data_IF_319312010876
#
_entry.id   IF_319312010876
#
_cell.length_a   1.000
_cell.length_b   1.000
_cell.length_c   1.000
_cell.angle_alpha   90.00
_cell.angle_beta   90.00
_cell.angle_gamma   90.00
#
_symmetry.space_group_name_H-M   'P 1'
#
loop_
_entity.id
_entity.type
_entity.pdbx_description
1 polymer ?
#
# COMPACT_ATOMS: atom_id res chain seq x y z
N UNK A 1 -19.76 -5.54 6.61
CA UNK A 1 -18.42 -5.80 6.27
C UNK A 1 -17.91 -5.50 7.29
N UNK A 2 -18.05 -4.42 8.30
CA UNK A 2 -16.74 -4.39 9.14
C UNK A 2 -16.40 -5.16 10.25
N UNK A 3 -17.42 -6.46 10.77
CA UNK A 3 -16.99 -7.54 10.68
C UNK A 3 -16.25 -8.47 10.14
N UNK A 4 -15.92 -8.25 8.56
CA UNK A 4 -15.04 -9.13 8.34
C UNK A 4 -13.38 -8.60 8.42
N UNK A 5 -13.48 -7.17 8.90
CA UNK A 5 -11.98 -7.10 9.21
C UNK A 5 -10.92 -7.85 9.81
N UNK A 6 -11.07 -9.06 10.82
CA UNK A 6 -10.27 -9.95 11.04
C UNK A 6 -10.11 -10.94 9.95
N UNK A 7 -10.78 -10.98 8.60
CA UNK A 7 -9.99 -11.46 7.41
C UNK A 7 -8.80 -11.18 6.73
N UNK A 8 -8.57 -9.65 6.76
CA UNK A 8 -7.48 -9.10 6.57
C UNK A 8 -6.28 -9.29 7.50
N UNK A 9 -6.21 -9.38 8.84
CA UNK A 9 -5.10 -9.81 9.60
C UNK A 9 -4.83 -10.97 8.78
N UNK A 10 -5.60 -11.90 9.09
CA UNK A 10 -5.33 -13.44 8.69
C UNK A 10 -4.52 -13.56 7.35
N UNK A 11 -5.17 -12.42 6.09
CA UNK A 11 -4.40 -12.35 5.40
C UNK A 11 -2.62 -12.07 5.34
N UNK A 12 -2.23 -11.40 6.01
CA UNK A 12 -1.45 -10.37 6.28
C UNK A 12 -0.52 -11.74 7.30
N UNK A 13 -0.83 -12.34 7.93
CA UNK A 13 0.16 -13.40 9.15
C UNK A 13 0.06 -14.30 7.85
N UNK A 14 -0.70 -14.75 7.38
CA UNK A 14 -0.41 -15.96 5.98
C UNK A 14 0.76 -15.53 4.89
N UNK A 15 0.64 -13.91 4.91
CA UNK A 15 1.15 -13.53 3.75
C UNK A 15 2.58 -13.62 4.25
N UNK A 16 3.10 -13.38 5.63
CA UNK A 16 4.50 -13.37 6.12
C UNK A 16 4.93 -14.77 6.05
N UNK A 17 3.91 -15.48 6.81
CA UNK A 17 4.71 -17.25 6.80
C UNK A 17 4.91 -17.60 5.22
N UNK A 18 3.81 -17.10 4.17
CA UNK A 18 3.95 -17.80 3.07
C UNK A 18 5.31 -17.29 2.41
N UNK A 19 6.06 -16.46 2.90
CA UNK A 19 7.37 -15.54 2.68
C UNK A 19 8.50 -15.70 3.16
N UNK A 20 8.61 -16.11 4.52
CA UNK A 20 9.31 -17.10 5.64
C UNK A 20 9.48 -18.06 4.74
N UNK A 21 8.45 -19.36 4.48
CA UNK A 21 8.56 -20.68 3.90
C UNK A 21 9.54 -21.04 2.97
N UNK A 22 8.62 -19.83 1.82
CA UNK A 22 9.78 -19.38 0.44
C UNK A 22 11.29 -19.18 0.64
N UNK A 23 11.58 -18.21 1.86
CA UNK A 23 12.69 -17.79 1.72
C UNK A 23 13.54 -18.97 2.00
N UNK A 24 13.15 -19.51 3.27
CA UNK A 24 13.80 -20.32 4.04
C UNK A 24 14.08 -22.12 2.80
N UNK A 25 12.80 -22.24 2.14
CA UNK A 25 12.80 -23.09 0.85
C UNK A 25 14.06 -22.44 -0.42
N UNK A 26 14.20 -21.44 -0.58
CA UNK A 26 15.15 -20.99 -1.63
C UNK A 26 16.03 -20.74 -1.67
N UNK A 27 16.64 -20.23 0.16
CA UNK A 27 17.84 -20.00 0.50
C UNK A 27 18.22 -18.31 -0.18
N UNK A 28 19.70 -18.32 0.55
CA UNK A 28 19.62 -16.16 0.17
C UNK A 28 20.79 -16.25 -0.69
N UNK A 29 20.51 -15.56 -2.19
CA UNK A 29 20.88 -15.26 -3.46
C UNK A 29 21.48 -13.99 -3.08
N UNK A 30 22.31 -12.87 -2.32
CA UNK A 30 22.89 -11.90 -2.63
C UNK A 30 24.45 -11.97 -2.98
N UNK A 31 24.24 -11.20 -3.82
CA UNK A 31 25.90 -10.41 -4.10
C UNK A 31 25.86 -9.22 -4.34
N UNK A 32 26.87 -8.14 -3.52
CA UNK A 32 26.82 -6.95 -3.22
C UNK A 32 27.13 -6.30 -4.78
N UNK A 33 27.01 -5.60 -5.48
CA UNK A 33 27.99 -4.73 -6.56
C UNK A 33 27.37 -3.26 -6.31
N UNK A 34 27.72 -2.26 -6.15
CA UNK A 34 27.52 -0.78 -5.69
C UNK A 34 26.72 -0.28 -7.08
N UNK A 35 27.82 -0.28 -8.12
CA UNK A 35 27.19 0.70 -9.21
C UNK A 35 26.83 -0.05 -10.29
N UNK A 36 27.05 -1.05 -10.73
CA UNK A 36 27.00 -1.98 -11.87
C UNK A 36 26.31 -3.19 -11.53
N UNK A 37 25.72 -3.46 -12.84
CA UNK A 37 24.76 -5.33 -12.70
C UNK A 37 25.42 -6.04 -13.60
N UNK A 38 26.05 -6.89 -12.89
CA UNK A 38 26.68 -8.27 -12.85
C UNK A 38 25.78 -9.19 -12.30
N UNK A 39 26.65 -10.62 -13.19
CA UNK A 39 25.60 -11.92 -13.04
C UNK A 39 24.24 -12.10 -12.92
N UNK A 40 23.17 -11.79 -13.22
CA UNK A 40 21.45 -10.94 -12.42
C UNK A 40 21.39 -10.33 -11.44
N UNK A 41 22.62 -9.44 -11.03
CA UNK A 41 22.37 -9.23 -9.76
C UNK A 41 22.29 -7.59 -10.06
N UNK A 42 21.62 -6.62 -9.80
CA UNK A 42 21.20 -5.47 -9.67
C UNK A 42 21.65 -5.23 -9.19
N UNK A 43 22.57 -3.40 -9.67
CA UNK A 43 23.09 -2.41 -8.87
C UNK A 43 22.15 -2.26 -7.59
N UNK A 44 22.96 -1.87 -6.15
CA UNK A 44 22.53 -1.40 -4.94
C UNK A 44 22.46 0.04 -5.35
N UNK A 45 23.23 1.23 -6.25
CA UNK A 45 22.34 2.03 -5.99
C UNK A 45 21.88 2.20 -7.51
N UNK A 46 20.44 1.97 -7.42
CA UNK A 46 20.01 2.97 -8.91
C UNK A 46 18.93 4.25 -8.88
N UNK A 47 19.16 4.83 -10.12
CA UNK A 47 18.60 6.27 -10.18
C UNK A 47 17.09 6.14 -10.38
N UNK A 48 16.45 4.68 -10.23
CA UNK A 48 15.21 4.45 -10.87
C UNK A 48 14.45 4.83 -8.61
N UNK A 49 15.40 5.03 -7.80
CA UNK A 49 15.07 5.30 -6.00
C UNK A 49 13.57 6.02 -6.56
N UNK A 50 13.13 7.22 -6.79
CA UNK A 50 12.13 7.70 -6.81
C UNK A 50 10.80 6.97 -7.26
N UNK A 51 11.22 5.69 -7.81
CA UNK A 51 9.93 4.84 -7.89
C UNK A 51 9.32 4.38 -6.80
N UNK A 52 10.01 3.86 -5.71
CA UNK A 52 10.20 3.44 -4.40
C UNK A 52 9.34 4.38 -3.61
N UNK A 53 10.33 5.49 -3.43
CA UNK A 53 9.83 6.42 -2.40
C UNK A 53 8.25 7.05 -2.89
N UNK A 54 8.09 7.37 -4.36
CA UNK A 54 6.25 7.43 -4.34
C UNK A 54 5.35 6.39 -3.43
N UNK A 55 5.91 4.79 -4.26
CA UNK A 55 5.47 3.61 -3.50
C UNK A 55 5.50 3.94 -1.93
N UNK A 56 6.25 3.93 -1.24
CA UNK A 56 6.20 3.81 0.48
C UNK A 56 5.44 5.24 0.81
N UNK A 57 4.85 6.05 -0.03
CA UNK A 57 4.35 7.12 0.15
C UNK A 57 3.20 6.36 0.33
N UNK A 58 2.60 6.07 -0.63
CA UNK A 58 1.35 5.13 -0.06
C UNK A 58 0.87 3.97 1.11
N UNK A 59 2.18 3.40 0.97
CA UNK A 59 2.17 2.54 1.47
C UNK A 59 2.06 3.07 3.07
N UNK A 60 2.50 4.17 3.53
CA UNK A 60 2.85 5.06 4.75
C UNK A 60 1.49 6.01 4.93
N UNK A 61 0.56 5.58 3.96
CA UNK A 61 -0.61 6.56 3.87
C UNK A 61 -1.80 6.51 4.71
N UNK A 62 -1.88 7.01 6.22
CA UNK A 62 -3.00 6.66 7.08
C UNK A 62 -3.61 8.15 7.62
N UNK A 63 -3.03 9.22 7.26
CA UNK A 63 -3.01 10.48 7.47
C UNK A 63 -4.38 10.99 7.43
N UNK A 64 -4.78 10.90 6.86
CA UNK A 64 -6.61 11.00 6.39
C UNK A 64 -7.25 10.82 7.46
N UNK A 65 -7.10 9.81 7.87
CA UNK A 65 -7.82 9.13 9.04
C UNK A 65 -7.25 9.04 10.50
N UNK A 66 -6.33 9.51 11.02
CA UNK A 66 -5.29 9.49 11.95
C UNK A 66 -6.02 10.29 12.97
N UNK A 67 -6.47 11.15 12.69
CA UNK A 67 -7.14 12.59 13.35
C UNK A 67 -8.20 11.41 14.17
N UNK A 68 -9.28 11.24 13.62
CA UNK A 68 -10.08 10.35 13.81
C UNK A 68 -10.08 9.20 14.70
N UNK A 69 -9.18 8.33 14.38
CA UNK A 69 -8.93 7.11 14.72
C UNK A 69 -7.89 7.42 16.81
N UNK A 70 -7.02 8.42 16.43
CA UNK A 70 -7.06 8.68 17.57
C UNK A 70 -7.70 9.00 18.65
N UNK A 71 -8.65 10.21 18.13
CA UNK A 71 -9.95 10.63 19.51
C UNK A 71 -10.29 9.33 19.82
N UNK A 72 -10.41 8.30 19.57
CA UNK A 72 -11.19 6.93 20.34
C UNK A 72 -10.50 6.37 21.47
N UNK A 73 -8.91 6.55 21.43
CA UNK A 73 -8.09 6.10 22.35
C UNK A 73 -8.18 6.69 23.54
N UNK A 74 -8.39 5.56 24.80
CA UNK A 74 -8.85 5.83 25.75
C UNK A 74 -7.60 6.51 26.60
N UNK A 75 -6.62 6.94 26.64
CA UNK A 75 -5.23 7.83 26.71
C UNK A 75 -4.74 8.53 25.80
N UNK A 76 -5.15 9.50 25.52
CA UNK A 76 -5.16 10.65 24.50
C UNK A 76 -3.98 11.38 24.84
N UNK A 77 -2.83 11.00 26.03
CA UNK A 77 -1.41 11.59 26.46
C UNK A 77 -0.50 10.46 25.55
N UNK A 78 -1.23 9.72 25.54
CA UNK A 78 -0.05 8.12 24.70
C UNK A 78 0.01 8.31 22.91
N UNK A 79 -1.35 9.15 22.31
CA UNK A 79 -0.86 9.82 21.49
C UNK A 79 0.40 9.20 20.37
N UNK A 80 1.19 9.93 21.28
CA UNK A 80 2.30 10.14 20.33
C UNK A 80 3.40 8.86 19.97
N UNK A 81 3.41 8.05 21.26
CA UNK A 81 3.83 7.07 21.36
C UNK A 81 3.22 6.08 21.07
N UNK A 82 1.75 5.94 20.93
CA UNK A 82 1.27 4.61 20.43
C UNK A 82 1.19 4.88 18.60
N UNK A 83 1.13 6.16 18.48
CA UNK A 83 1.49 6.28 16.92
C UNK A 83 2.82 6.46 16.48
N UNK A 84 4.46 6.62 16.69
CA UNK A 84 5.22 6.24 16.65
C UNK A 84 5.56 4.48 16.65
N UNK A 85 5.20 3.93 17.56
CA UNK A 85 5.15 2.57 17.85
C UNK A 85 4.52 1.87 16.86
N UNK A 86 3.53 2.23 16.15
CA UNK A 86 2.60 1.34 14.90
C UNK A 86 3.43 2.37 13.73
N UNK A 87 4.01 3.00 13.83
CA UNK A 87 4.40 3.13 12.07
C UNK A 87 5.80 2.60 12.37
N UNK A 88 6.87 2.17 13.28
CA UNK A 88 7.80 1.44 13.51
C UNK A 88 7.50 -0.14 13.21
N UNK A 89 6.92 -0.61 13.80
CA UNK A 89 5.73 -1.70 13.23
C UNK A 89 5.76 -2.38 11.69
N UNK A 90 4.70 -1.49 11.24
CA UNK A 90 4.43 -1.41 9.91
C UNK A 90 5.77 -0.51 9.09
N UNK A 91 6.97 -0.25 9.15
CA UNK A 91 8.02 -0.23 8.57
C UNK A 91 8.99 -1.63 8.76
N UNK A 92 9.09 -1.87 9.77
CA UNK A 92 9.74 -3.59 10.19
C UNK A 92 9.00 -4.36 9.28
N UNK A 93 7.31 -4.62 9.53
CA UNK A 93 7.07 -5.19 8.25
C UNK A 93 7.36 -5.60 6.53
N UNK A 94 7.37 -4.21 6.17
CA UNK A 94 7.61 -3.49 5.25
C UNK A 94 9.08 -4.23 4.73
N UNK A 95 9.81 -3.68 5.80
CA UNK A 95 11.24 -4.26 5.20
C UNK A 95 11.65 -5.90 5.68
N UNK A 96 11.00 -6.29 6.48
CA UNK A 96 11.69 -7.63 6.89
C UNK A 96 10.39 -8.49 5.35
N UNK A 97 9.46 -7.83 4.64
CA UNK A 97 8.89 -8.66 3.56
C UNK A 97 9.79 -8.56 2.10
N UNK A 98 10.29 -7.12 2.52
CA UNK A 98 10.95 -6.68 1.27
C UNK A 98 12.34 -7.38 1.21
N UNK A 99 13.20 -7.41 2.10
CA UNK A 99 14.64 -7.79 2.31
C UNK A 99 13.91 -9.53 2.05
N UNK A 100 12.86 -10.43 2.62
CA UNK A 100 13.09 -11.61 2.59
C UNK A 100 13.05 -12.15 1.11
N UNK A 101 11.84 -11.44 -0.09
CA UNK A 101 11.39 -11.68 -1.08
C UNK A 101 12.81 -11.36 -1.96
N UNK A 102 13.63 -10.14 -2.18
CA UNK A 102 14.83 -10.00 -2.36
C UNK A 102 15.96 -10.60 -2.55
N UNK A 103 16.29 -11.16 -1.08
CA UNK A 103 17.49 -12.07 -1.01
C UNK A 103 17.00 -13.73 -1.04
N UNK A 104 15.80 -13.50 -0.85
CA UNK A 104 15.61 -15.47 -0.88
C UNK A 104 15.37 -15.70 -3.06
N UNK A 105 15.32 -14.53 -4.05
CA UNK A 105 14.65 -14.46 -5.19
C UNK A 105 15.85 -15.41 -6.03
N UNK A 106 15.71 -16.14 -7.00
CA UNK A 106 16.60 -17.26 -7.22
C UNK A 106 17.49 -16.80 -8.21
N UNK A 107 18.46 -15.69 -7.87
CA UNK A 107 19.83 -15.64 -8.48
C UNK A 107 20.66 -16.27 -8.04
N UNK A 108 21.37 -16.72 -9.41
CA UNK A 108 21.90 -16.34 -10.39
C UNK A 108 20.92 -16.68 -11.43
N UNK A 109 19.93 -17.84 -11.17
CA UNK A 109 19.54 -18.27 -12.36
C UNK A 109 18.25 -17.53 -13.36
N UNK A 110 18.01 -16.54 -12.65
CA UNK A 110 16.67 -15.35 -13.03
C UNK A 110 17.42 -13.97 -12.41
N UNK A 111 17.30 -13.13 -13.25
CA UNK A 111 17.60 -12.05 -12.74
C UNK A 111 16.25 -11.05 -11.93
N UNK A 112 17.06 -9.97 -10.67
CA UNK A 112 16.65 -9.35 -9.81
C UNK A 112 16.27 -8.50 -10.68
N UNK A 113 15.98 -8.07 -11.73
CA UNK A 113 15.29 -7.31 -12.14
C UNK A 113 13.77 -8.04 -13.23
N UNK A 114 13.80 -9.89 -12.50
CA UNK A 114 12.46 -10.01 -13.19
C UNK A 114 11.46 -9.64 -11.58
N UNK A 115 11.76 -9.11 -10.60
CA UNK A 115 10.57 -8.92 -9.82
C UNK A 115 9.61 -8.52 -10.23
N UNK A 116 8.33 -8.95 -10.47
CA UNK A 116 7.30 -8.00 -10.65
C UNK A 116 6.49 -7.30 -9.41
N UNK A 117 6.31 -6.17 -9.51
CA UNK A 117 5.38 -5.42 -8.73
C UNK A 117 4.74 -6.37 -7.67
N UNK A 118 3.84 -6.94 -7.82
CA UNK A 118 3.45 -8.06 -7.17
C UNK A 118 4.11 -9.35 -7.06
N UNK A 119 4.87 -9.58 -6.19
CA UNK A 119 5.78 -10.70 -6.03
C UNK A 119 4.58 -11.82 -6.08
N UNK A 120 3.46 -12.10 -6.00
CA UNK A 120 2.84 -13.14 -6.08
C UNK A 120 2.64 -13.68 -7.85
N UNK A 121 2.88 -12.63 -8.50
CA UNK A 121 2.99 -13.24 -9.93
C UNK A 121 4.39 -13.91 -10.55
N UNK A 122 5.41 -13.42 -9.43
CA UNK A 122 6.68 -14.42 -9.75
C UNK A 122 6.58 -16.09 -8.99
N UNK A 123 5.75 -16.35 -8.87
CA UNK A 123 5.48 -17.66 -7.67
C UNK A 123 4.69 -18.52 -9.49
N UNK A 124 4.96 -19.77 -9.29
CA UNK A 124 4.33 -20.14 -10.42
C UNK A 124 2.86 -20.32 -10.16
N UNK A 125 1.87 -20.86 -11.15
CA UNK A 125 0.44 -20.58 -10.59
C UNK A 125 0.25 -21.71 -10.37
N UNK A 126 0.56 -23.08 -10.17
CA UNK A 126 0.41 -24.49 -9.57
C UNK A 126 0.61 -24.36 -8.39
N UNK A 127 1.28 -22.89 -7.00
CA UNK A 127 1.74 -23.40 -6.34
C UNK A 127 0.65 -22.99 -5.51
N UNK A 128 0.04 -24.12 -4.64
CA UNK A 128 -0.55 -24.12 -3.53
C UNK A 128 -0.88 -23.07 -2.83
N UNK A 129 0.23 -22.43 -2.03
CA UNK A 129 0.37 -21.66 -1.01
C UNK A 129 0.20 -20.08 -1.58
N UNK A 130 0.87 -20.07 -3.09
CA UNK A 130 0.49 -18.87 -3.79
C UNK A 130 -1.37 -18.46 -3.76
N UNK A 131 -1.63 -19.78 -4.28
CA UNK A 131 -3.53 -19.57 -4.40
C UNK A 131 -3.92 -19.24 -3.61
N UNK A 132 -3.56 -19.85 -2.29
CA UNK A 132 -4.18 -20.26 -0.80
C UNK A 132 -4.14 -18.63 -0.29
N UNK A 133 -2.65 -17.98 -0.53
CA UNK A 133 -2.89 -16.11 -0.44
C UNK A 133 -3.92 -15.39 -1.54
N UNK A 134 -3.51 -15.83 -2.43
CA UNK A 134 -4.15 -14.87 -3.90
C UNK A 134 -6.02 -15.09 -3.30
N UNK A 135 -6.31 -15.96 -2.78
CA UNK A 135 -7.76 -16.62 -2.44
C UNK A 135 -8.12 -15.25 -1.21
N UNK A 136 -7.33 -15.39 -0.23
CA UNK A 136 -7.31 -14.87 1.05
C UNK A 136 -7.49 -13.21 0.96
N UNK A 137 -6.14 -13.19 -0.08
CA UNK A 137 -6.32 -11.23 -0.39
C UNK A 137 -7.99 -10.64 -0.89
N UNK A 138 -8.18 -11.75 -2.01
CA UNK A 138 -9.36 -11.44 -2.54
C UNK A 138 -10.45 -11.80 -1.68
N UNK A 139 -10.62 -12.49 -1.19
CA UNK A 139 -11.98 -12.14 0.56
C UNK A 139 -11.50 -11.27 0.64
N UNK A 140 -10.14 -10.26 0.95
CA UNK A 140 -9.59 -9.11 1.89
C UNK A 140 -10.52 -7.85 0.98
N UNK A 141 -9.80 -7.88 -0.29
CA UNK A 141 -9.76 -6.79 -1.13
C UNK A 141 -11.59 -6.50 -1.33
N UNK A 142 -12.46 -8.07 -1.81
CA UNK A 142 -14.09 -8.00 -1.62
C UNK A 142 -14.41 -7.59 -0.57
N UNK A 143 -13.98 -7.69 0.53
CA UNK A 143 -14.78 -6.55 1.60
C UNK A 143 -14.43 -5.61 2.02
N UNK A 144 -13.03 -4.86 1.50
CA UNK A 144 -12.05 -3.27 1.73
C UNK A 144 -12.91 -2.77 0.42
N UNK A 145 -13.08 -3.12 -0.65
CA UNK A 145 -13.51 -2.29 -1.94
C UNK A 145 -14.55 -1.47 -1.64
N UNK A 146 -15.75 -1.96 -0.87
CA UNK A 146 -17.16 -1.35 -0.74
C UNK A 146 -17.26 -0.37 0.11
N UNK A 147 -16.23 -0.59 1.53
CA UNK A 147 -16.07 0.43 2.50
C UNK A 147 -15.16 1.61 1.76
N UNK A 148 -14.39 1.49 0.63
CA UNK A 148 -13.28 2.49 0.61
C UNK A 148 -13.86 3.29 -0.61
N UNK A 149 -15.24 2.69 -1.37
CA UNK A 149 -16.45 3.19 -2.36
C UNK A 149 -16.96 3.94 -1.13
N UNK A 150 -17.67 3.53 -0.42
CA UNK A 150 -18.66 4.58 0.65
C UNK A 150 -17.88 5.62 1.27
N UNK A 151 -16.70 5.19 1.19
CA UNK A 151 -15.85 6.86 2.16
C UNK A 151 -15.75 7.85 0.94
N UNK A 152 -15.11 7.32 -0.18
CA UNK A 152 -14.64 8.47 -1.43
C UNK A 152 -16.15 8.81 -1.98
N UNK A 153 -17.37 8.24 -1.93
CA UNK A 153 -18.66 8.87 -2.05
C UNK A 153 -18.94 9.74 -1.42
N UNK A 154 -18.98 9.41 0.26
CA UNK A 154 -18.92 10.59 1.40
C UNK A 154 -18.41 11.70 1.53
N UNK A 155 -17.25 11.49 0.95
CA UNK A 155 -16.30 12.78 0.50
C UNK A 155 -16.53 14.10 -0.49
N UNK A 156 -16.76 13.02 -1.54
CA UNK A 156 -16.99 13.88 -2.70
C UNK A 156 -18.45 14.26 -2.88
N UNK A 157 -19.50 13.78 -2.49
CA UNK A 157 -20.93 14.27 -2.71
C UNK A 157 -20.61 15.39 -1.36
N UNK A 158 -20.14 15.18 -0.10
CA UNK A 158 -20.30 16.23 0.64
C UNK A 158 -19.69 17.33 0.08
N UNK A 159 -18.42 17.78 -0.19
CA UNK A 159 -17.77 18.45 -1.24
C UNK A 159 -18.24 19.14 -2.23
N UNK A 160 -19.08 18.33 -3.25
CA UNK A 160 -20.00 18.78 -4.39
C UNK A 160 -21.05 19.54 -3.74
N UNK A 161 -22.26 18.71 -2.80
CA UNK A 161 -23.56 18.76 -2.79
C UNK A 161 -23.89 19.53 -1.77
N UNK A 162 -22.46 19.55 -0.53
CA UNK A 162 -22.89 19.72 0.57
C UNK A 162 -23.75 19.14 2.04
N UNK A 163 -24.36 17.59 0.86
CA UNK A 163 -25.13 16.47 1.48
C UNK A 163 -24.78 15.38 1.56
N UNK A 164 -24.87 14.87 2.32
CA UNK A 164 -24.42 13.60 2.27
C UNK A 164 -24.76 12.26 1.16
N UNK A 165 -26.21 13.06 0.93
CA UNK A 165 -27.07 11.75 -0.41
C UNK A 165 -27.88 12.60 -0.96
N UNK A 166 -27.83 13.34 -1.74
CA UNK A 166 -28.84 14.23 -2.52
C UNK A 166 -28.95 13.56 -3.44
N UNK A 167 -28.95 12.85 -4.27
CA UNK A 167 -30.24 11.42 -4.94
C UNK A 167 -29.82 10.66 -4.95
N UNK A 168 -30.35 9.03 -5.77
CA UNK A 168 -30.02 7.80 -6.53
C UNK A 168 -29.16 8.23 -7.43
N UNK A 169 -29.89 8.77 -8.48
CA UNK A 169 -28.67 9.03 -9.59
C UNK A 169 -27.57 9.49 -9.55
N UNK A 170 -27.22 10.37 -8.70
CA UNK A 170 -25.98 10.87 -8.51
C UNK A 170 -25.26 9.97 -8.04
N UNK A 171 -25.37 9.12 -6.90
CA UNK A 171 -24.66 7.96 -6.51
C UNK A 171 -24.59 6.86 -7.45
N UNK A 172 -25.54 6.64 -8.21
CA UNK A 172 -25.47 5.44 -9.00
C UNK A 172 -24.06 6.19 -10.19
N UNK A 173 -24.23 7.06 -10.61
CA UNK A 173 -23.49 7.64 -11.70
C UNK A 173 -22.06 7.52 -11.09
N UNK A 174 -21.63 8.20 -10.38
CA UNK A 174 -20.54 8.39 -8.92
C UNK A 174 -19.62 6.61 -9.02
N UNK A 175 -20.50 5.66 -8.52
CA UNK A 175 -20.53 4.34 -8.42
C UNK A 175 -19.78 3.94 -10.01
N UNK A 176 -21.19 3.83 -10.44
CA UNK A 176 -20.64 3.66 -12.06
C UNK A 176 -19.31 3.76 -12.96
N UNK A 177 -18.95 5.25 -12.70
CA UNK A 177 -17.50 5.83 -12.95
C UNK A 177 -16.48 5.06 -12.52
N UNK A 178 -16.84 4.81 -11.04
CA UNK A 178 -15.58 4.51 -9.96
C UNK A 178 -15.32 3.29 -10.79
N UNK A 179 -16.26 2.41 -11.07
CA UNK A 179 -16.34 0.95 -11.50
C UNK A 179 -15.93 0.55 -12.80
N UNK A 180 -16.09 1.61 -13.60
CA UNK A 180 -15.55 2.09 -15.38
C UNK A 180 -14.36 1.98 -14.94
N UNK A 181 -13.63 3.40 -14.52
CA UNK A 181 -12.56 3.53 -14.22
C UNK A 181 -11.78 2.58 -13.69
N UNK A 182 -11.88 1.69 -12.52
CA UNK A 182 -11.26 0.13 -12.59
C UNK A 182 -11.00 -0.71 -13.17
N UNK A 183 -12.10 -0.74 -13.71
CA UNK A 183 -12.19 -1.69 -15.27
C UNK A 183 -11.17 -1.36 -16.64
N UNK A 184 -11.09 -0.34 -16.85
CA UNK A 184 -10.42 0.06 -17.95
C UNK A 184 -9.04 0.40 -17.59
N UNK A 185 -8.91 0.41 -16.39
CA UNK A 185 -7.27 0.58 -15.92
C UNK A 185 -6.84 -0.78 -16.05
N UNK A 186 -7.94 -1.91 -15.20
CA UNK A 186 -7.73 -3.48 -15.64
C UNK A 186 -7.30 -3.46 -16.92
N UNK A 187 -7.59 -3.61 -17.52
CA UNK A 187 -7.84 -3.73 -19.31
C UNK A 187 -7.04 -3.20 -20.07
N UNK A 188 -6.33 -2.10 -19.73
CA UNK A 188 -5.44 -1.38 -20.89
C UNK A 188 -4.07 -0.95 -20.37
N UNK A 189 -3.91 -0.54 -18.91
CA UNK A 189 -2.61 -0.66 -18.15
C UNK A 189 -2.66 -1.17 -16.73
N UNK A 190 -2.36 -2.32 -16.67
CA UNK A 190 -2.30 -3.23 -15.32
C UNK A 190 -1.13 -3.20 -14.89
N UNK A 191 -0.56 -2.11 -14.83
CA UNK A 191 0.86 -1.88 -14.17
C UNK A 191 0.49 -1.58 -12.79
N UNK A 192 0.29 -2.37 -11.71
CA UNK A 192 0.26 -2.04 -10.13
C UNK A 192 1.00 -1.34 -9.54
N UNK A 193 2.68 -1.45 -10.28
CA UNK A 193 3.55 -0.27 -9.56
C UNK A 193 3.75 1.00 -10.08
N UNK A 194 3.26 1.11 -11.20
CA UNK A 194 3.18 2.46 -11.96
C UNK A 194 1.70 3.38 -11.14
N UNK A 195 0.87 2.62 -11.13
CA UNK A 195 -1.01 3.26 -10.25
C UNK A 195 -0.14 3.91 -9.07
N UNK A 196 0.46 2.60 -8.32
CA UNK A 196 0.73 3.47 -6.73
C UNK A 196 2.07 4.31 -6.50
N UNK A 197 2.68 3.95 -7.53
CA UNK A 197 3.88 5.26 -7.39
C UNK A 197 3.14 6.77 -7.99
N UNK A 198 2.44 6.82 -9.09
CA UNK A 198 1.68 8.00 -9.06
C UNK A 198 0.73 8.55 -7.89
N UNK A 199 -0.14 7.50 -7.85
CA UNK A 199 -1.34 7.95 -6.89
C UNK A 199 -0.41 8.69 -5.31
N UNK A 200 0.65 7.82 -4.70
CA UNK A 200 1.23 7.63 -3.83
C UNK A 200 2.15 9.30 -3.91
N UNK A 201 2.84 9.22 -4.81
CA UNK A 201 3.40 10.80 -4.84
C UNK A 201 2.44 12.13 -5.42
N UNK A 202 1.45 11.94 -5.96
CA UNK A 202 0.40 12.88 -5.72
C UNK A 202 0.07 12.92 -4.66
N UNK A 203 -0.68 12.47 -4.32
CA UNK A 203 -1.74 12.54 -2.44
C UNK A 203 -0.65 12.68 -1.77
N UNK A 204 0.70 11.85 -1.41
CA UNK A 204 1.66 12.26 -0.59
C UNK A 204 2.30 13.63 -0.96
N UNK A 205 2.31 14.23 -1.53
CA UNK A 205 2.72 15.64 -2.27
C UNK A 205 1.66 16.89 -1.42
N UNK A 206 -0.02 16.10 -1.41
CA UNK A 206 -0.64 17.24 -0.89
C UNK A 206 -1.04 16.74 0.52
N UNK A 207 -0.85 15.65 1.22
CA UNK A 207 -1.85 15.87 2.38
C UNK A 207 -0.31 15.50 3.50
N UNK A 208 0.63 14.65 2.42
CA UNK A 208 1.53 14.32 3.93
C UNK A 208 2.50 15.12 4.35
N UNK A 209 2.67 15.91 2.83
CA UNK A 209 4.00 17.05 2.89
C UNK A 209 3.35 18.62 3.17
N UNK A 210 2.72 18.80 2.34
CA UNK A 210 2.34 20.28 1.90
C UNK A 210 1.31 20.78 2.58
N UNK A 211 0.02 19.87 3.04
CA UNK A 211 -0.78 20.41 3.61
C UNK A 211 -0.70 21.11 5.37
N UNK A 212 0.34 19.72 6.18
CA UNK A 212 0.67 19.86 7.41
C UNK A 212 1.61 20.88 7.36
N UNK A 213 2.91 21.00 7.06
CA UNK A 213 3.41 22.13 6.77
C UNK A 213 3.11 23.46 6.66
N UNK A 214 2.16 23.97 5.81
CA UNK A 214 1.22 24.97 5.46
C UNK A 214 0.80 25.43 6.83
N UNK A 215 0.13 24.43 7.50
CA UNK A 215 -0.97 24.33 8.50
C UNK A 215 -0.24 24.83 9.28
N UNK A 216 1.06 23.97 10.10
CA UNK A 216 2.49 24.45 10.91
C UNK A 216 2.75 25.69 10.47
N UNK A 217 3.22 26.11 9.56
CA UNK A 217 3.45 27.35 9.08
C UNK A 217 2.27 28.54 9.48
N UNK A 218 1.05 28.60 9.11
CA UNK A 218 0.34 29.80 9.16
C UNK A 218 -0.21 29.57 10.68
N UNK A 219 -0.17 28.61 11.57
CA UNK A 219 -0.36 28.27 12.92
C UNK A 219 0.64 29.21 13.64
N UNK A 220 2.03 28.82 13.44
CA UNK A 220 3.01 29.64 13.89
C UNK A 220 3.05 31.75 13.69
N UNK A 221 2.20 31.52 12.73
CA UNK A 221 1.94 33.03 12.31
C UNK A 221 0.67 33.84 13.29
N UNK A 222 -0.21 32.65 13.56
CA UNK A 222 -1.07 33.34 14.05
C UNK A 222 -0.54 33.54 15.83
N UNK A 223 0.38 32.87 16.14
CA UNK A 223 0.50 32.83 17.23
C UNK A 223 1.22 34.15 17.99
N UNK A 224 2.36 34.84 17.00
CA UNK A 224 2.98 36.06 16.71
C UNK A 224 2.04 37.05 16.64
#
# INVERSE_FOLDING_TARGET
>A
LARFNNLGTISVIYLIVLVTLKAVRSGFHLEFHWFESVNNFVAEFRLSFPQLTGVLTLAFFFHNSVITLLKNNQDQKNNVRDLSIAYLLVAVTYLYVGIMVFAAFPSPELSKECIEPNFLDNLPSNDVMAFIARVFLLFQMTTVYPLLGYLVRVQLLVQLFGKVYPSFLHVFILNLLIICTGVLVARFYPNIGGLIRYSGATCGLAFVFVYPSLVHMISLKRQR
#
